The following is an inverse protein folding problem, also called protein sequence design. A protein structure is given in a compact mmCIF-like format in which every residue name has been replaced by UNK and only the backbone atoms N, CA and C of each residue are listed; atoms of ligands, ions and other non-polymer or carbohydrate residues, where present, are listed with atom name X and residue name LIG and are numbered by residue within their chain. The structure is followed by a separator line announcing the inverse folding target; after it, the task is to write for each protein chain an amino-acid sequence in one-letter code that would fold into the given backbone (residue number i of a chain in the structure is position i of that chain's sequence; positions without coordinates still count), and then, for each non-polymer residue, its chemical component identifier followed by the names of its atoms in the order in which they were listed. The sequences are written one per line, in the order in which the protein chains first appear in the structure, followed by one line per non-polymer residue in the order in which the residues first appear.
data_IF_081221138920
#
_entry.id   IF_081221138920
#
_cell.length_a   1.000
_cell.length_b   1.000
_cell.length_c   1.000
_cell.angle_alpha   90.00
_cell.angle_beta   90.00
_cell.angle_gamma   90.00
#
_symmetry.space_group_name_H-M   'P 1'
#
loop_
_entity.id
_entity.type
_entity.pdbx_description
1 polymer ?
#
# COMPACT_ATOMS: atom_id res chain seq x y z
N UNK A 1 14.51 55.06 49.31
CA UNK A 1 13.83 54.69 47.95
C UNK A 1 14.78 53.12 47.16
N UNK A 2 15.30 52.51 47.77
CA UNK A 2 15.09 51.19 47.52
C UNK A 2 14.44 50.14 47.32
N UNK A 3 13.71 49.88 47.83
CA UNK A 3 12.73 48.97 48.31
C UNK A 3 11.59 48.14 47.11
N UNK A 4 11.87 49.62 46.13
CA UNK A 4 10.66 49.72 45.15
C UNK A 4 11.48 49.20 44.00
N UNK A 5 13.06 48.57 43.64
CA UNK A 5 13.63 48.18 42.60
C UNK A 5 13.48 46.84 42.78
N UNK A 6 13.57 46.29 43.73
CA UNK A 6 13.77 44.53 44.15
C UNK A 6 12.43 44.00 43.51
N UNK A 7 11.51 44.90 43.68
CA UNK A 7 9.99 44.19 43.62
C UNK A 7 10.30 44.04 41.32
N UNK A 8 10.33 45.00 41.42
CA UNK A 8 10.04 44.84 39.33
C UNK A 8 11.01 43.94 38.91
N UNK A 9 11.87 43.02 39.34
CA UNK A 9 12.82 41.82 39.41
C UNK A 9 12.52 40.58 38.64
N UNK A 10 11.83 40.59 40.12
CA UNK A 10 10.96 39.43 40.17
C UNK A 10 10.11 38.95 39.21
N UNK A 11 9.11 40.25 38.45
CA UNK A 11 8.14 39.47 37.55
C UNK A 11 8.83 39.44 36.52
N UNK A 12 10.04 40.06 36.03
CA UNK A 12 11.13 39.89 34.70
C UNK A 12 11.12 38.38 34.59
N UNK A 13 10.95 37.57 35.41
CA UNK A 13 11.24 36.20 35.18
C UNK A 13 10.35 35.17 35.30
N UNK A 14 9.06 35.84 35.72
CA UNK A 14 7.85 34.80 35.46
C UNK A 14 7.01 35.12 34.67
N UNK A 15 6.83 35.90 33.62
CA UNK A 15 6.09 36.43 32.15
C UNK A 15 6.64 35.44 31.36
N UNK A 16 8.07 35.13 31.19
CA UNK A 16 8.62 33.96 30.22
C UNK A 16 8.09 32.74 30.62
N UNK A 17 7.79 32.25 31.78
CA UNK A 17 7.81 30.95 32.26
C UNK A 17 6.56 30.79 31.64
N UNK A 18 5.33 32.02 32.28
CA UNK A 18 3.98 31.73 31.72
C UNK A 18 4.00 31.29 29.88
N UNK A 19 4.71 32.07 28.81
CA UNK A 19 4.17 32.03 28.07
C UNK A 19 4.99 30.32 27.67
N UNK A 20 6.23 30.40 28.04
CA UNK A 20 6.57 28.57 28.14
C UNK A 20 6.06 27.95 28.27
N UNK A 21 4.97 27.67 29.00
CA UNK A 21 3.66 26.59 29.75
C UNK A 21 3.08 26.62 28.99
N UNK A 22 2.56 27.73 28.72
CA UNK A 22 0.92 27.74 27.27
C UNK A 22 1.57 27.59 25.87
N UNK A 23 2.65 27.33 25.87
CA UNK A 23 3.02 27.21 23.97
C UNK A 23 3.01 25.33 24.50
N UNK A 24 3.71 25.12 25.38
CA UNK A 24 4.15 23.63 26.43
C UNK A 24 2.67 22.61 25.99
N UNK A 25 1.61 23.59 26.89
CA UNK A 25 0.19 22.77 27.06
C UNK A 25 -0.61 22.82 25.69
N UNK A 26 -0.31 24.20 24.96
CA UNK A 26 -0.89 24.13 23.68
C UNK A 26 -0.76 22.78 22.58
N UNK A 27 0.82 22.51 22.69
CA UNK A 27 1.49 21.43 21.73
C UNK A 27 0.78 20.01 22.46
N UNK A 28 0.96 19.99 24.23
CA UNK A 28 0.31 18.97 24.20
C UNK A 28 -0.93 18.60 23.92
N UNK A 29 -2.03 19.63 23.84
CA UNK A 29 -3.21 19.27 23.60
C UNK A 29 -3.61 18.71 22.01
N UNK A 30 -2.73 19.80 21.24
CA UNK A 30 -2.62 19.10 19.80
C UNK A 30 -2.11 17.42 19.48
N UNK A 31 -1.56 17.41 20.30
CA UNK A 31 -0.41 16.03 20.07
C UNK A 31 -1.18 14.89 20.64
N UNK A 32 -2.14 14.97 21.80
CA UNK A 32 -2.72 14.07 22.48
C UNK A 32 -3.88 13.44 21.57
N UNK A 33 -4.39 13.45 20.90
CA UNK A 33 -5.21 12.55 19.77
C UNK A 33 -4.30 11.48 19.16
N UNK A 34 -3.04 12.32 18.32
CA UNK A 34 -1.70 11.71 17.69
C UNK A 34 -1.20 10.40 18.79
N UNK A 35 -0.94 10.86 19.62
CA UNK A 35 -0.25 9.83 21.04
C UNK A 35 -1.55 8.81 21.25
N UNK A 36 -2.93 8.80 21.41
CA UNK A 36 -3.73 7.78 21.70
C UNK A 36 -3.48 7.30 20.19
N UNK A 37 -3.98 7.74 19.16
CA UNK A 37 -3.96 7.08 17.94
C UNK A 37 -2.59 5.84 17.50
N UNK A 38 -1.46 6.14 18.02
CA UNK A 38 -0.21 5.86 17.94
C UNK A 38 -0.33 4.72 18.73
N UNK A 39 -1.01 4.59 19.99
CA UNK A 39 -0.96 3.23 21.01
C UNK A 39 -2.27 2.07 20.55
N UNK A 40 -3.12 2.94 19.34
CA UNK A 40 -4.15 1.66 19.04
C UNK A 40 -3.27 1.22 18.10
N UNK A 41 -2.62 1.53 17.14
CA UNK A 41 -2.31 1.05 16.06
C UNK A 41 -1.00 0.47 16.38
N UNK A 42 -0.31 0.65 17.35
CA UNK A 42 0.90 -0.32 18.59
C UNK A 42 -0.06 -1.65 18.84
N UNK A 43 -1.09 -1.08 19.55
CA UNK A 43 -2.10 -2.64 19.93
C UNK A 43 -2.03 -3.62 18.48
N UNK A 44 -3.01 -2.86 17.54
CA UNK A 44 -3.35 -3.83 16.65
C UNK A 44 -2.62 -4.30 16.02
N UNK A 45 -1.33 -3.58 15.92
CA UNK A 45 -0.10 -4.56 15.27
C UNK A 45 0.08 -5.97 16.40
N UNK A 46 0.49 -5.60 17.29
CA UNK A 46 0.89 -6.42 17.91
C UNK A 46 -0.19 -7.78 18.35
N UNK A 47 -1.54 -7.52 18.37
CA UNK A 47 -2.43 -7.65 18.03
C UNK A 47 -2.94 -9.43 16.77
N UNK A 48 -2.28 -8.03 15.60
CA UNK A 48 -2.69 -8.29 14.09
C UNK A 48 -1.29 -9.57 13.97
N UNK A 49 -1.84 -10.60 14.28
CA UNK A 49 -1.11 -12.12 13.37
C UNK A 49 -0.82 -11.45 11.37
N UNK A 50 -1.94 -10.45 11.28
CA UNK A 50 -2.38 -10.96 10.01
C UNK A 50 -2.75 -9.86 9.07
N UNK A 51 -2.16 -8.32 9.22
CA UNK A 51 -1.70 -7.71 7.91
C UNK A 51 -0.83 -8.63 7.25
N UNK A 52 -1.14 -8.60 6.00
CA UNK A 52 -0.59 -9.76 4.98
C UNK A 52 1.40 -9.49 5.47
N UNK A 53 1.64 -10.24 5.98
CA UNK A 53 3.15 -10.09 6.46
C UNK A 53 3.74 -9.88 5.09
N UNK A 54 4.81 -9.55 5.19
CA UNK A 54 5.71 -9.18 4.21
C UNK A 54 6.17 -10.39 3.50
N UNK A 55 6.45 -11.47 5.07
CA UNK A 55 6.92 -12.73 4.41
C UNK A 55 5.76 -14.17 4.00
N UNK A 56 4.34 -13.96 4.27
CA UNK A 56 3.49 -14.10 3.72
C UNK A 56 3.57 -13.70 2.43
N UNK A 57 2.99 -12.61 1.52
CA UNK A 57 3.04 -11.81 0.41
C UNK A 57 4.21 -12.77 -0.41
N UNK A 58 5.36 -12.04 0.15
CA UNK A 58 6.62 -13.12 -0.87
C UNK A 58 6.71 -14.34 -0.48
N UNK A 59 5.90 -14.92 0.18
CA UNK A 59 5.80 -16.33 -0.21
C UNK A 59 4.97 -16.71 -1.34
N UNK A 60 3.41 -15.49 -1.19
CA UNK A 60 2.58 -16.24 -2.03
C UNK A 60 3.17 -15.87 -3.52
N UNK A 61 3.87 -14.76 -3.30
CA UNK A 61 4.45 -13.97 -5.37
C UNK A 61 5.21 -15.42 -5.46
N UNK A 62 6.36 -15.52 -4.50
CA UNK A 62 7.64 -16.61 -4.87
C UNK A 62 7.16 -17.78 -5.32
N UNK A 63 5.85 -18.52 -4.54
CA UNK A 63 4.81 -19.54 -5.54
C UNK A 63 4.23 -19.57 -7.26
N UNK A 64 3.68 -18.54 -6.54
CA UNK A 64 3.22 -18.12 -8.36
C UNK A 64 4.82 -18.03 -9.18
N UNK A 65 6.02 -17.55 -9.12
CA UNK A 65 6.90 -16.99 -9.96
C UNK A 65 7.85 -18.35 -10.04
N UNK A 66 7.85 -18.89 -9.30
CA UNK A 66 8.48 -20.92 -9.00
C UNK A 66 7.89 -21.41 -10.63
N UNK A 67 6.04 -21.49 -10.73
CA UNK A 67 6.09 -21.63 -11.99
C UNK A 67 6.54 -21.24 -13.39
N UNK A 68 6.96 -20.38 -13.15
CA UNK A 68 7.55 -19.86 -14.65
C UNK A 68 9.20 -19.90 -14.19
N UNK A 69 10.02 -20.41 -13.23
CA UNK A 69 11.50 -20.73 -13.21
C UNK A 69 11.75 -22.06 -13.29
N UNK A 70 10.78 -22.97 -13.23
CA UNK A 70 10.81 -24.48 -13.34
C UNK A 70 10.28 -25.13 -14.70
N UNK A 71 10.12 -23.83 -15.68
CA UNK A 71 9.78 -23.52 -17.39
C UNK A 71 10.94 -23.56 -17.98
N UNK A 72 11.88 -22.40 -17.15
CA UNK A 72 12.86 -22.00 -18.03
C UNK A 72 13.92 -22.68 -17.92
N UNK A 73 13.99 -23.39 -16.90
CA UNK A 73 15.06 -24.26 -16.86
C UNK A 73 15.20 -25.99 -17.67
N UNK A 74 14.23 -25.91 -18.02
CA UNK A 74 13.62 -26.96 -18.62
C UNK A 74 13.52 -26.56 -20.53
N UNK A 75 12.87 -25.53 -21.19
CA UNK A 75 12.76 -25.01 -22.15
C UNK A 75 13.10 -24.08 -22.64
N UNK A 76 14.23 -23.84 -23.70
CA UNK A 76 14.78 -22.76 -24.08
C UNK A 76 14.26 -22.21 -24.90
N UNK A 77 12.62 -22.77 -25.45
CA UNK A 77 11.65 -21.68 -26.39
C UNK A 77 10.94 -20.86 -26.13
N UNK A 78 10.68 -19.86 -26.98
CA UNK A 78 10.18 -18.69 -26.90
C UNK A 78 8.47 -18.50 -25.64
N UNK A 79 8.15 -20.19 -25.47
CA UNK A 79 6.84 -20.69 -25.00
C UNK A 79 6.91 -20.97 -24.07
N UNK A 80 6.96 -20.01 -22.49
CA UNK A 80 7.17 -20.14 -21.06
C UNK A 80 6.19 -20.25 -20.45
N UNK A 81 4.57 -19.78 -21.59
CA UNK A 81 3.82 -20.17 -21.19
C UNK A 81 2.56 -21.08 -21.38
N UNK A 82 3.48 -22.16 -21.18
CA UNK A 82 2.49 -23.84 -21.86
C UNK A 82 1.70 -24.66 -20.52
N UNK A 83 1.22 -25.69 -20.85
CA UNK A 83 0.21 -25.96 -19.70
C UNK A 83 0.41 -26.89 -19.00
N UNK A 84 1.86 -26.86 -18.63
CA UNK A 84 2.18 -26.98 -16.97
C UNK A 84 2.59 -26.05 -16.43
N UNK A 85 2.10 -24.64 -17.06
CA UNK A 85 2.87 -23.75 -15.87
C UNK A 85 1.27 -23.24 -15.58
N UNK A 86 0.69 -23.41 -16.04
CA UNK A 86 -0.89 -23.20 -16.26
C UNK A 86 -1.37 -23.71 -15.29
N UNK A 87 -1.07 -25.46 -15.00
CA UNK A 87 -1.72 -25.93 -14.19
C UNK A 87 -1.32 -25.68 -12.36
N UNK A 88 0.50 -25.17 -12.92
CA UNK A 88 1.12 -25.21 -11.75
C UNK A 88 0.23 -23.61 -10.95
N UNK A 89 0.54 -22.54 -11.74
CA UNK A 89 -0.45 -21.25 -11.27
C UNK A 89 -2.01 -21.63 -10.71
N UNK A 90 -2.70 -22.57 -11.53
CA UNK A 90 -3.69 -23.21 -10.96
C UNK A 90 -3.66 -23.75 -9.90
N UNK A 91 -2.60 -25.06 -9.14
CA UNK A 91 -2.51 -25.55 -7.79
C UNK A 91 -2.22 -24.37 -6.99
N UNK A 92 -1.26 -23.60 -7.14
CA UNK A 92 -0.88 -22.37 -6.37
C UNK A 92 -2.22 -21.60 -5.91
N UNK A 93 -3.06 -20.94 -6.51
CA UNK A 93 -3.92 -19.98 -6.91
C UNK A 93 -4.84 -20.88 -5.07
N UNK A 94 -4.71 -22.07 -4.80
CA UNK A 94 -5.67 -22.57 -3.53
C UNK A 94 -5.05 -21.90 -2.50
N UNK A 95 -3.41 -21.67 -2.25
CA UNK A 95 -2.70 -21.07 -1.08
C UNK A 95 -2.64 -19.38 -1.22
N UNK A 96 -3.00 -19.11 -2.05
CA UNK A 96 -3.28 -17.38 -2.06
C UNK A 96 -4.26 -16.91 -1.05
N UNK A 97 -4.03 -16.15 -0.06
CA UNK A 97 -4.95 -16.05 0.84
C UNK A 97 -4.50 -14.29 0.85
N UNK A 98 -3.50 -13.76 0.79
CA UNK A 98 -3.65 -12.12 0.22
C UNK A 98 -3.80 -11.62 -0.55
N UNK A 99 -4.25 -10.33 -0.32
CA UNK A 99 -5.22 -9.05 -0.86
C UNK A 99 -3.84 -9.32 -2.41
N UNK A 100 -2.39 -8.53 -1.99
CA UNK A 100 -1.38 -8.89 -3.00
C UNK A 100 -0.95 -10.09 -3.71
N UNK A 101 -1.03 -11.14 -3.02
CA UNK A 101 -1.02 -12.36 -3.61
C UNK A 101 -2.06 -12.29 -5.00
N UNK A 102 -3.00 -12.23 -4.52
CA UNK A 102 -4.44 -12.01 -5.00
C UNK A 102 -4.14 -11.36 -6.75
N UNK A 103 -3.90 -10.12 -6.07
CA UNK A 103 -3.61 -9.44 -7.14
C UNK A 103 -2.47 -9.93 -8.45
N UNK A 104 -1.27 -10.35 -8.17
CA UNK A 104 -0.82 -11.07 -8.88
C UNK A 104 -0.97 -12.39 -9.66
N UNK A 105 -1.63 -12.93 -8.97
CA UNK A 105 -2.34 -14.27 -9.46
C UNK A 105 -3.55 -13.92 -10.44
N UNK A 106 -3.89 -12.44 -10.47
CA UNK A 106 -5.00 -12.43 -11.38
C UNK A 106 -4.02 -11.66 -12.49
N UNK A 107 -3.11 -10.88 -12.40
CA UNK A 107 -1.76 -10.32 -13.19
C UNK A 107 -1.69 -11.79 -14.21
N UNK A 108 -0.74 -12.94 -13.54
CA UNK A 108 -0.32 -14.24 -14.41
C UNK A 108 -1.84 -14.30 -14.63
N UNK A 109 -2.92 -14.49 -14.22
CA UNK A 109 -3.95 -15.28 -14.97
C UNK A 109 -4.18 -14.42 -16.28
N UNK A 110 -4.20 -12.97 -16.06
CA UNK A 110 -4.46 -12.76 -17.33
C UNK A 110 -3.66 -12.33 -18.53
N UNK A 111 -2.40 -12.80 -18.18
CA UNK A 111 -1.13 -12.83 -19.38
C UNK A 111 -1.57 -14.53 -20.00
N UNK A 112 -2.14 -14.88 -18.91
CA UNK A 112 -2.85 -16.66 -19.88
C UNK A 112 -3.52 -16.22 -20.91
N UNK A 113 -4.36 -15.79 -20.47
CA UNK A 113 -5.95 -15.34 -20.74
C UNK A 113 -5.81 -14.51 -22.10
N UNK A 114 -4.85 -13.56 -22.42
CA UNK A 114 -5.11 -12.95 -23.26
C UNK A 114 -4.00 -13.80 -24.89
N UNK A 115 -3.35 -15.03 -24.27
CA UNK A 115 -3.17 -16.11 -25.32
C UNK A 115 -4.02 -17.20 -25.22
N UNK A 116 -4.87 -17.66 -24.46
CA UNK A 116 -5.88 -18.68 -24.54
C UNK A 116 -7.09 -17.81 -24.02
N UNK A 117 -7.73 -17.23 -24.54
CA UNK A 117 -9.25 -16.35 -23.97
C UNK A 117 -10.06 -17.32 -24.00
N UNK A 118 -10.18 -18.68 -24.17
CA UNK A 118 -11.34 -19.84 -23.72
C UNK A 118 -10.80 -20.68 -22.76
N UNK A 119 -10.03 -20.11 -22.07
CA UNK A 119 -9.56 -20.86 -20.62
C UNK A 119 -10.53 -21.00 -19.43
N UNK A 120 -11.61 -21.37 -19.44
CA UNK A 120 -12.54 -20.77 -18.14
C UNK A 120 -12.15 -21.08 -16.46
N UNK A 121 -11.37 -22.27 -16.75
CA UNK A 121 -10.72 -22.70 -15.96
C UNK A 121 -10.15 -21.63 -14.78
N UNK A 122 -9.04 -21.00 -15.43
CA UNK A 122 -8.18 -20.04 -15.28
C UNK A 122 -8.87 -18.44 -14.92
N UNK A 123 -9.77 -18.22 -15.32
CA UNK A 123 -10.72 -17.35 -15.46
C UNK A 123 -11.82 -17.52 -14.68
N UNK A 124 -11.95 -18.62 -13.79
CA UNK A 124 -12.92 -18.86 -13.38
C UNK A 124 -11.82 -18.82 -11.06
N UNK A 125 -10.91 -19.48 -11.81
CA UNK A 125 -10.22 -19.29 -10.76
C UNK A 125 -9.75 -18.24 -10.02
N UNK A 126 -8.88 -16.75 -10.77
CA UNK A 126 -8.29 -16.25 -10.62
C UNK A 126 -9.87 -14.96 -10.18
N UNK A 127 -10.89 -15.21 -10.70
CA UNK A 127 -12.22 -14.25 -10.40
C UNK A 127 -12.75 -14.54 -8.98
N UNK A 128 -12.58 -15.89 -8.63
CA UNK A 128 -13.11 -16.47 -7.93
C UNK A 128 -12.02 -15.80 -6.33
N UNK A 129 -10.52 -15.80 -6.45
CA UNK A 129 -9.78 -15.60 -5.85
C UNK A 129 -9.41 -13.92 -5.34
N UNK A 130 -10.22 -13.15 -6.58
CA UNK A 130 -10.64 -11.68 -6.07
C UNK A 130 -11.79 -11.72 -5.25
N UNK A 131 -12.93 -12.47 -5.68
CA UNK A 131 -14.17 -12.84 -4.90
C UNK A 131 -13.38 -13.11 -3.23
N UNK A 132 -12.94 -13.68 -2.88
CA UNK A 132 -12.11 -14.32 -1.36
C UNK A 132 -11.46 -12.90 -1.07
N UNK A 133 -10.24 -12.06 -1.85
CA UNK A 133 -9.67 -11.01 -1.26
C UNK A 133 -10.42 -9.89 -0.89
N UNK A 134 -11.56 -9.93 -1.76
CA UNK A 134 -12.45 -8.71 -1.10
C UNK A 134 -12.89 -9.06 -0.13
N UNK A 135 -14.08 -9.70 0.25
CA UNK A 135 -14.43 -10.93 1.96
C UNK A 135 -13.40 -10.58 2.72
N UNK A 136 -12.11 -10.75 3.01
CA UNK A 136 -11.26 -10.55 3.64
C UNK A 136 -10.87 -9.32 3.66
N UNK A 137 -10.80 -8.33 2.51
CA UNK A 137 -10.35 -7.14 2.86
C UNK A 137 -11.16 -6.64 3.54
N UNK A 138 -12.60 -6.66 3.16
CA UNK A 138 -13.57 -6.11 4.16
C UNK A 138 -13.64 -6.23 5.62
N UNK A 139 -13.32 -7.82 6.17
CA UNK A 139 -13.22 -8.57 7.45
C UNK A 139 -12.23 -7.27 8.11
N UNK A 140 -10.82 -7.12 7.73
CA UNK A 140 -9.51 -6.51 8.30
C UNK A 140 -10.21 -4.95 8.11
N UNK A 141 -10.98 -4.59 7.10
CA UNK A 141 -10.77 -3.01 7.25
C UNK A 141 -11.43 -2.12 8.76
N UNK A 142 -12.55 -2.56 9.23
CA UNK A 142 -12.88 -2.52 10.42
C UNK A 142 -11.48 -3.10 11.63
N UNK A 143 -11.02 -3.87 11.08
CA UNK A 143 -9.70 -4.27 12.37
C UNK A 143 -8.64 -3.48 12.42
N UNK A 144 -8.13 -3.19 11.28
CA UNK A 144 -6.72 -2.46 10.74
C UNK A 144 -7.36 -0.97 10.33
N UNK A 145 -7.75 -1.57 9.02
CA UNK A 145 -7.68 -0.26 8.24
C UNK A 145 -8.53 1.11 8.55
N UNK A 146 -9.36 1.01 9.20
CA UNK A 146 -10.53 1.89 10.60
C UNK A 146 -9.21 2.86 10.84
N UNK A 147 -8.69 2.11 11.52
CA UNK A 147 -7.32 2.82 13.20
C UNK A 147 -6.06 3.65 12.55
N UNK A 148 -5.87 3.13 11.31
CA UNK A 148 -5.18 3.51 10.50
C UNK A 148 -5.50 5.09 9.61
N UNK A 149 -7.45 4.67 9.21
CA UNK A 149 -7.50 6.00 8.31
C UNK A 149 -8.08 6.95 9.66
N UNK A 150 -8.30 6.56 10.65
CA UNK A 150 -8.50 7.48 11.31
C UNK A 150 -7.69 8.43 12.10
N UNK A 151 -6.14 7.82 12.23
CA UNK A 151 -5.03 8.55 12.93
C UNK A 151 -4.36 8.98 11.69
N UNK A 152 -4.62 8.95 9.77
CA UNK A 152 -4.63 9.92 9.19
C UNK A 152 -5.01 11.13 9.05
N UNK A 153 -6.74 11.22 9.61
CA UNK A 153 -7.19 12.06 9.61
C UNK A 153 -6.57 12.56 11.04
N UNK A 154 -6.65 12.44 12.15
CA UNK A 154 -6.39 13.22 13.25
C UNK A 154 -4.75 13.88 12.83
N UNK A 155 -4.03 13.27 12.32
CA UNK A 155 -2.59 13.64 11.94
C UNK A 155 -2.95 15.06 10.81
N UNK A 156 -3.67 14.54 9.86
CA UNK A 156 -4.09 15.91 8.94
C UNK A 156 -4.58 17.21 9.68
N UNK A 157 -5.72 16.49 11.14
CA UNK A 157 -6.11 18.35 11.62
C UNK A 157 -4.84 18.19 12.69
N UNK A 158 -3.75 17.91 13.13
CA UNK A 158 -2.61 18.11 14.13
C UNK A 158 -2.22 19.86 13.44
N UNK A 159 -1.78 20.75 13.85
CA UNK A 159 -1.55 21.54 13.48
C UNK A 159 0.11 21.49 13.30
N UNK A 160 1.04 20.70 13.85
CA UNK A 160 2.49 20.64 13.95
C UNK A 160 2.45 19.34 13.02
N UNK A 161 1.43 18.33 13.12
CA UNK A 161 1.61 18.18 11.73
C UNK A 161 1.79 18.35 10.14
N UNK A 162 0.88 19.36 10.08
CA UNK A 162 0.42 20.90 8.87
C UNK A 162 1.63 21.14 8.58
N UNK A 163 2.43 22.00 9.73
CA UNK A 163 3.36 22.74 9.30
C UNK A 163 4.50 21.99 8.92
N UNK A 164 4.98 20.77 9.29
CA UNK A 164 5.65 19.67 9.19
C UNK A 164 5.59 19.06 7.57
N UNK A 165 4.24 19.59 6.64
CA UNK A 165 4.02 19.19 5.60
C UNK A 165 3.33 17.95 5.42
N UNK A 166 3.09 17.50 6.43
CA UNK A 166 2.22 16.04 6.34
C UNK A 166 0.82 16.43 5.52
N UNK A 167 0.82 15.55 4.48
CA UNK A 167 -0.30 15.43 3.58
C UNK A 167 -1.32 14.41 4.32
N UNK A 168 -2.52 14.03 4.27
CA UNK A 168 -3.39 12.88 4.65
C UNK A 168 -2.80 11.98 3.07
N UNK A 169 -2.35 10.72 3.42
CA UNK A 169 -2.32 9.47 2.52
C UNK A 169 -3.93 8.98 1.85
N UNK A 170 -3.61 8.63 0.99
CA UNK A 170 -4.90 7.83 0.16
C UNK A 170 -5.26 6.45 1.41
N UNK A 171 -6.35 6.13 1.60
CA UNK A 171 -6.95 5.14 2.30
C UNK A 171 -6.62 3.93 1.70
N UNK A 172 -5.61 2.86 2.19
CA UNK A 172 -4.99 2.46 2.14
C UNK A 172 -6.07 0.79 1.51
N UNK A 173 -7.41 0.47 2.42
CA UNK A 173 -8.51 0.16 2.04
C UNK A 173 -9.00 0.83 0.67
N UNK A 174 -8.99 1.73 0.28
CA UNK A 174 -9.41 2.65 -1.36
C UNK A 174 -8.36 1.93 -2.40
N UNK A 175 -6.95 2.21 -1.88
CA UNK A 175 -6.10 1.59 -2.96
C UNK A 175 -6.25 0.28 -2.81
N UNK A 176 -6.23 -0.92 -1.96
CA UNK A 176 -6.15 -2.27 -2.20
C UNK A 176 -7.99 -2.45 -3.01
N UNK A 177 -8.74 -1.97 -3.07
CA UNK A 177 -10.08 -2.20 -3.48
C UNK A 177 -9.94 -1.73 -5.40
N UNK A 178 -8.79 -1.02 -5.42
CA UNK A 178 -8.89 -0.53 -6.91
C UNK A 178 -7.82 -1.36 -7.65
N UNK A 179 -6.85 -1.60 -6.72
CA UNK A 179 -5.95 -3.08 -7.58
C UNK A 179 -6.71 -4.20 -7.65
N UNK A 180 -7.04 -4.55 -6.40
CA UNK A 180 -8.31 -5.97 -6.89
C UNK A 180 -9.38 -5.91 -7.82
N UNK A 181 -10.14 -4.34 -7.78
CA UNK A 181 -10.86 -4.19 -9.19
C UNK A 181 -10.20 -4.15 -10.45
N UNK A 182 -8.65 -3.45 -10.68
CA UNK A 182 -8.09 -3.57 -12.12
C UNK A 182 -7.74 -5.25 -12.35
N UNK A 183 -7.51 -5.97 -10.99
CA UNK A 183 -6.76 -7.38 -11.18
C UNK A 183 -8.19 -8.54 -11.92
N UNK A 184 -9.63 -8.05 -11.44
CA UNK A 184 -10.48 -8.68 -11.74
C UNK A 184 -11.25 -8.20 -13.51
N UNK A 185 -11.04 -6.84 -13.67
CA UNK A 185 -10.73 -6.51 -15.10
C UNK A 185 -9.59 -6.86 -15.76
N UNK A 186 -8.31 -7.24 -15.60
CA UNK A 186 -7.96 -7.93 -15.86
C UNK A 186 -7.52 -9.27 -16.60
N UNK A 187 -8.51 -9.54 -16.20
CA UNK A 187 -9.28 -11.31 -15.96
C UNK A 187 -10.06 -11.41 -17.30
N UNK A 188 -11.45 -10.44 -17.14
CA UNK A 188 -12.42 -10.05 -17.89
C UNK A 188 -11.71 -9.71 -19.66
N UNK A 189 -11.22 -8.64 -19.65
CA UNK A 189 -10.76 -8.40 -20.79
C UNK A 189 -9.33 -7.96 -20.67
N UNK A 190 -8.77 -9.54 -21.43
CA UNK A 190 -7.05 -8.84 -20.78
C UNK A 190 -6.21 -8.55 -21.99
N UNK A 191 -7.25 -8.28 -23.11
CA UNK A 191 -6.29 -7.64 -24.28
C UNK A 191 -6.60 -6.10 -24.00
N UNK A 192 -7.16 -5.47 -23.40
CA UNK A 192 -7.39 -4.38 -23.21
C UNK A 192 -6.66 -3.30 -22.27
N UNK A 193 -6.62 -4.43 -21.10
CA UNK A 193 -5.66 -4.33 -20.18
C UNK A 193 -3.83 -4.66 -20.67
N UNK A 194 -3.64 -5.25 -21.76
CA UNK A 194 -2.14 -5.40 -22.39
C UNK A 194 -2.45 -4.41 -23.12
N UNK A 195 -3.42 -3.69 -24.15
CA UNK A 195 -2.60 -2.12 -24.70
C UNK A 195 -2.69 -1.30 -23.74
N UNK A 196 -3.48 -1.06 -22.61
CA UNK A 196 -3.31 -0.18 -21.60
C UNK A 196 -1.59 0.25 -21.01
N UNK A 197 -1.39 -1.12 -20.78
CA UNK A 197 -0.18 -1.13 -20.32
C UNK A 197 1.02 -0.94 -21.06
N UNK A 198 1.12 -1.40 -22.61
CA UNK A 198 1.89 -1.33 -23.41
C UNK A 198 1.67 0.56 -23.80
N UNK A 199 0.80 1.06 -23.89
CA UNK A 199 0.82 2.76 -24.18
C UNK A 199 0.90 3.33 -22.94
N UNK A 200 0.91 3.05 -21.72
CA UNK A 200 1.47 3.75 -20.61
C UNK A 200 2.95 3.63 -20.53
N UNK A 201 3.62 1.91 -20.95
CA UNK A 201 4.91 1.97 -20.81
C UNK A 201 5.43 2.76 -21.68
N UNK A 202 4.70 2.97 -22.98
CA UNK A 202 5.22 4.14 -24.29
C UNK A 202 5.16 5.29 -24.08
N UNK A 203 4.60 5.88 -22.96
CA UNK A 203 4.18 7.32 -22.46
C UNK A 203 5.19 7.64 -21.64
N UNK A 204 5.40 6.70 -20.53
CA UNK A 204 6.26 6.60 -19.72
C UNK A 204 8.16 7.03 -20.10
N UNK A 205 8.14 6.25 -20.92
CA UNK A 205 9.81 5.61 -21.75
C UNK A 205 10.14 7.20 -22.38
N UNK A 206 8.77 7.76 -23.14
CA UNK A 206 8.63 8.85 -24.00
C UNK A 206 8.92 10.10 -22.77
N UNK A 207 8.30 10.27 -21.43
CA UNK A 207 8.71 11.58 -20.27
C UNK A 207 9.53 11.35 -19.62
N UNK A 208 10.57 10.03 -19.56
CA UNK A 208 11.53 9.85 -18.80
C UNK A 208 12.75 9.19 -19.14
N UNK A 209 12.45 9.42 -20.97
CA UNK A 209 13.86 9.64 -21.82
C UNK A 209 14.48 11.35 -21.86
N UNK A 210 13.55 12.42 -21.57
CA UNK A 210 13.74 13.82 -21.50
C UNK A 210 14.77 14.32 -20.26
N UNK A 211 14.33 13.13 -19.37
CA UNK A 211 15.26 13.76 -17.69
C UNK A 211 16.62 13.47 -17.87
N UNK A 212 17.35 12.49 -18.65
CA UNK A 212 18.57 12.15 -18.29
C UNK A 212 19.60 13.13 -19.96
N UNK A 213 19.30 14.10 -20.38
CA UNK A 213 20.02 14.92 -21.63
C UNK A 213 20.05 16.08 -21.27
N UNK A 214 19.71 16.82 -20.09
CA UNK A 214 20.58 18.33 -19.81
C UNK A 214 21.16 17.88 -18.56
N UNK A 215 22.21 17.73 -18.30
CA UNK A 215 23.09 17.77 -17.37
C UNK A 215 24.32 16.90 -17.08
N UNK A 216 25.28 17.45 -18.28
CA UNK A 216 26.76 17.29 -18.25
C UNK A 216 27.35 18.41 -18.70
N UNK A 217 27.17 19.71 -18.43
CA UNK A 217 28.47 20.82 -18.86
C UNK A 217 29.33 21.21 -17.65
N UNK A 218 29.89 21.05 -16.29
CA UNK A 218 30.91 21.70 -15.74
C UNK A 218 32.06 20.68 -16.59
#
# INVERSE_FOLDING_TARGET
MSKFRIMASRFQHAAPALIIWSIVAAMAFDMAPVLQAQVKINNAEKTSHHIDNLASIEKEIRAIQACRTAQEAESITDNWMNREWRDCVLAESKDITTQMGTVYLATAASAWLHIHPKDAEVKFTAIASVGRARERLLTEYEQFYKIYDDMDEVAAKSKIFSINGYKKSGSHFEMLVKQLNRAENSVYIPSVTQYQEDWASKQRAKLGGEKHSAGTAI
#
